data_IF_153637333841
#
_entry.id   IF_153637333841
#
_cell.length_a   1.000
_cell.length_b   1.000
_cell.length_c   1.000
_cell.angle_alpha   90.00
_cell.angle_beta   90.00
_cell.angle_gamma   90.00
#
_symmetry.space_group_name_H-M   'P 1'
#
loop_
_entity.id
_entity.type
_entity.pdbx_description
1 polymer ?
#
# COMPACT_ATOMS: atom_id res chain seq x y z
N UNK A 1 17.05 -2.02 21.09
CA UNK A 1 17.26 -0.95 19.87
C UNK A 1 17.61 -2.07 18.80
N UNK A 2 19.31 -2.74 18.79
CA UNK A 2 19.63 -3.86 17.63
C UNK A 2 18.52 -4.76 17.06
N UNK A 3 18.03 -4.98 17.91
CA UNK A 3 16.89 -6.27 17.31
C UNK A 3 15.70 -5.31 16.12
N UNK A 4 15.50 -4.47 16.83
CA UNK A 4 14.82 -3.25 16.01
C UNK A 4 15.02 -3.11 14.51
N UNK A 5 16.27 -2.40 14.30
CA UNK A 5 16.92 -2.38 13.41
C UNK A 5 17.32 -3.37 12.75
N UNK A 6 17.48 -4.39 12.84
CA UNK A 6 17.95 -5.59 12.53
C UNK A 6 16.61 -6.46 11.27
N UNK A 7 15.85 -6.31 11.99
CA UNK A 7 14.22 -6.72 11.56
C UNK A 7 13.96 -5.48 9.60
N UNK A 8 13.49 -6.52 8.65
CA UNK A 8 12.87 -5.32 7.99
C UNK A 8 11.85 -4.89 8.18
N UNK A 9 11.72 -3.22 8.53
CA UNK A 9 11.02 -2.49 8.82
C UNK A 9 9.91 -2.51 8.24
N UNK A 10 8.43 -2.10 8.12
CA UNK A 10 7.72 -1.64 6.88
C UNK A 10 7.40 -0.40 6.87
N UNK A 11 7.67 -0.29 6.00
CA UNK A 11 7.75 1.81 5.35
C UNK A 11 6.88 2.46 5.71
N UNK A 12 5.80 2.07 6.83
CA UNK A 12 4.94 2.75 7.15
C UNK A 12 5.63 4.43 7.55
N UNK A 13 4.44 5.64 7.61
CA UNK A 13 4.63 6.22 8.36
C UNK A 13 4.82 6.46 10.05
N UNK A 14 4.14 5.53 10.51
CA UNK A 14 3.84 5.50 12.19
C UNK A 14 5.50 4.62 12.63
N UNK A 15 6.06 3.97 11.61
CA UNK A 15 6.59 3.30 12.12
C UNK A 15 7.97 4.62 11.88
N UNK A 16 8.50 5.22 11.32
CA UNK A 16 9.31 6.33 11.24
C UNK A 16 9.05 7.09 12.17
N UNK A 17 7.82 7.72 12.79
CA UNK A 17 8.06 8.39 14.12
C UNK A 17 8.90 7.41 15.56
N UNK A 18 8.15 6.25 15.13
CA UNK A 18 8.54 5.12 16.33
C UNK A 18 9.92 4.97 16.23
N UNK A 19 10.47 5.13 15.26
CA UNK A 19 11.87 4.94 15.20
C UNK A 19 12.82 5.92 15.46
N UNK A 20 12.37 7.05 15.86
CA UNK A 20 12.43 8.27 15.89
C UNK A 20 12.80 8.67 17.19
N UNK A 21 11.59 7.42 17.92
CA UNK A 21 10.96 7.80 19.69
C UNK A 21 12.10 6.56 20.10
N UNK A 22 12.54 5.50 19.41
CA UNK A 22 13.48 4.59 20.09
C UNK A 22 14.77 5.20 19.97
N UNK A 23 15.36 5.89 19.19
CA UNK A 23 16.36 6.51 19.21
C UNK A 23 16.89 7.94 20.29
N UNK A 24 15.57 8.22 20.54
CA UNK A 24 15.72 9.43 21.50
C UNK A 24 15.37 8.82 23.04
N UNK A 25 14.77 7.85 23.26
CA UNK A 25 15.06 6.93 24.13
C UNK A 25 16.41 6.87 24.58
N UNK A 26 16.62 6.08 23.91
CA UNK A 26 18.34 5.52 23.88
C UNK A 26 19.35 6.55 24.41
N UNK A 27 19.11 8.20 23.53
CA UNK A 27 20.09 8.78 24.13
C UNK A 27 19.54 9.97 25.22
N UNK A 28 18.32 9.90 25.40
CA UNK A 28 17.83 10.50 27.33
C UNK A 28 18.75 9.43 28.23
N UNK A 29 18.51 8.01 27.80
CA UNK A 29 19.13 6.86 28.78
C UNK A 29 20.64 7.30 28.98
N UNK A 30 21.43 7.32 27.92
CA UNK A 30 22.76 7.66 27.98
C UNK A 30 22.84 9.38 28.60
N UNK A 31 22.04 10.28 28.54
CA UNK A 31 22.48 11.53 28.81
C UNK A 31 22.04 11.70 30.38
N UNK A 32 20.88 10.66 30.94
CA UNK A 32 21.09 10.58 32.40
C UNK A 32 21.91 9.91 33.23
N UNK A 33 22.50 9.15 32.47
CA UNK A 33 23.58 8.13 33.20
C UNK A 33 24.75 9.03 33.41
N UNK A 34 24.86 10.30 32.24
CA UNK A 34 26.15 10.72 32.26
C UNK A 34 25.72 11.85 33.20
N UNK A 35 24.62 12.49 33.73
CA UNK A 35 23.82 13.03 34.44
C UNK A 35 24.01 13.18 35.86
N UNK A 36 24.05 11.40 36.03
CA UNK A 36 24.05 10.68 37.55
C UNK A 36 25.01 10.30 37.88
N UNK A 37 26.29 10.73 36.90
CA UNK A 37 27.62 10.53 37.06
C UNK A 37 28.46 12.35 37.33
N UNK A 38 28.23 13.42 36.70
CA UNK A 38 28.61 14.09 36.83
C UNK A 38 27.54 15.44 38.04
N UNK A 39 26.44 14.72 37.94
CA UNK A 39 25.33 15.61 38.96
C UNK A 39 26.26 16.05 40.67
N UNK A 40 26.48 14.84 41.09
CA UNK A 40 27.23 15.13 42.24
C UNK A 40 28.49 16.08 42.46
N UNK A 41 29.04 16.14 41.15
CA UNK A 41 30.11 16.91 40.67
C UNK A 41 29.48 18.35 40.28
N UNK A 42 28.68 18.92 40.35
CA UNK A 42 28.19 20.26 39.89
C UNK A 42 29.12 21.56 40.56
N UNK A 43 29.52 21.49 41.99
CA UNK A 43 30.49 22.00 42.55
C UNK A 43 31.92 22.13 42.26
N UNK A 44 32.14 21.21 41.68
CA UNK A 44 33.81 20.50 40.75
C UNK A 44 33.73 20.75 39.37
N UNK A 45 32.67 20.67 38.81
CA UNK A 45 32.47 21.34 37.29
C UNK A 45 31.25 21.74 36.93
N UNK A 46 30.97 22.67 37.36
CA UNK A 46 29.65 23.26 37.02
C UNK A 46 29.73 23.79 35.51
N UNK A 47 29.69 24.04 34.64
CA UNK A 47 29.54 24.20 33.20
C UNK A 47 29.43 22.74 32.57
N UNK A 48 29.79 21.88 32.81
CA UNK A 48 29.49 20.60 32.65
C UNK A 48 28.14 19.68 32.64
N UNK A 49 28.22 20.08 34.52
CA UNK A 49 26.69 19.57 34.90
C UNK A 49 25.64 20.21 34.64
N UNK A 50 25.68 21.22 34.41
CA UNK A 50 24.34 22.40 34.38
C UNK A 50 24.56 22.46 32.27
N UNK A 51 25.33 21.52 31.68
CA UNK A 51 25.25 21.53 30.33
C UNK A 51 24.79 20.57 30.04
N UNK A 52 24.68 18.87 30.86
CA UNK A 52 24.03 17.56 30.98
C UNK A 52 22.95 17.46 31.31
N UNK A 53 22.57 18.56 32.29
CA UNK A 53 21.61 18.78 32.77
C UNK A 53 20.42 19.05 31.85
N UNK A 54 20.94 20.28 30.79
CA UNK A 54 19.86 20.84 30.15
C UNK A 54 20.07 20.13 28.95
N UNK A 55 21.07 19.21 28.40
CA UNK A 55 20.68 18.37 27.48
C UNK A 55 19.76 16.83 27.84
N UNK A 56 19.74 16.70 28.98
CA UNK A 56 18.94 15.76 29.48
C UNK A 56 17.34 16.43 29.28
N UNK A 57 17.01 17.61 30.10
CA UNK A 57 15.87 18.41 29.87
C UNK A 57 15.64 18.74 28.33
N UNK A 58 16.17 18.58 27.05
CA UNK A 58 16.33 18.66 25.71
C UNK A 58 15.85 17.26 25.41
N UNK A 59 16.53 15.99 25.54
CA UNK A 59 16.06 14.59 25.50
C UNK A 59 14.29 14.49 25.97
N UNK A 60 14.19 14.78 27.39
CA UNK A 60 12.50 15.16 27.83
C UNK A 60 12.03 15.53 26.96
N UNK A 61 12.06 16.92 26.51
CA UNK A 61 11.01 17.64 25.88
C UNK A 61 10.84 17.31 24.24
N UNK A 62 12.21 16.85 23.58
CA UNK A 62 12.34 16.20 22.24
C UNK A 62 10.79 14.70 22.22
N UNK A 63 11.26 14.10 23.60
CA UNK A 63 10.09 13.08 23.51
C UNK A 63 8.94 13.07 23.51
N UNK A 64 8.48 13.84 24.65
CA UNK A 64 7.41 14.11 24.76
C UNK A 64 6.76 14.99 23.39
N UNK A 65 7.71 15.43 22.72
CA UNK A 65 7.16 16.59 21.62
C UNK A 65 6.87 15.26 20.52
N UNK A 66 8.05 14.49 20.20
CA UNK A 66 7.41 13.38 19.65
C UNK A 66 6.20 12.54 19.68
N UNK A 67 5.91 11.96 20.90
CA UNK A 67 4.75 11.30 21.15
C UNK A 67 3.62 12.22 21.00
N UNK A 68 3.47 13.42 21.15
CA UNK A 68 2.50 14.41 20.92
C UNK A 68 1.77 14.41 19.25
N UNK A 69 2.96 14.44 18.53
CA UNK A 69 2.83 14.15 17.18
C UNK A 69 2.45 13.24 16.45
N UNK A 70 3.15 11.87 17.22
CA UNK A 70 2.13 10.42 16.76
C UNK A 70 0.79 10.41 17.14
N UNK A 71 0.25 10.80 18.49
CA UNK A 71 -1.07 11.01 18.73
C UNK A 71 -1.79 12.16 17.54
N UNK A 72 -1.60 12.94 17.60
CA UNK A 72 -2.31 14.05 16.64
C UNK A 72 -2.22 13.61 15.01
N UNK A 73 -0.86 12.58 14.76
CA UNK A 73 -1.14 11.70 13.31
C UNK A 73 -1.99 10.68 13.26
N UNK A 74 -2.14 10.22 14.32
CA UNK A 74 -3.09 8.91 14.50
C UNK A 74 -4.33 9.35 14.43
N UNK A 75 -4.57 10.37 15.35
CA UNK A 75 -6.16 11.22 14.97
C UNK A 75 -6.46 11.51 13.73
N UNK A 76 -5.84 12.41 12.94
CA UNK A 76 -5.87 12.72 12.03
C UNK A 76 -5.60 11.62 10.93
N UNK A 77 -5.19 10.19 10.66
CA UNK A 77 -5.36 9.76 9.88
C UNK A 77 -6.35 8.73 9.68
N UNK A 78 -6.83 8.48 11.14
CA UNK A 78 -8.20 7.75 11.62
C UNK A 78 -9.84 8.66 10.82
N UNK A 79 -9.30 10.03 10.32
CA UNK A 79 -10.51 11.09 10.03
C UNK A 79 -10.09 11.25 8.42
N UNK A 80 -9.34 10.65 8.05
CA UNK A 80 -8.60 11.26 6.43
C UNK A 80 -8.08 12.23 6.64
N UNK A 81 -8.04 13.06 7.19
CA UNK A 81 -7.62 14.39 7.41
C UNK A 81 -5.91 14.59 7.39
N UNK A 82 -5.06 13.88 7.00
CA UNK A 82 -3.11 13.82 6.59
C UNK A 82 -3.18 15.04 6.11
N UNK A 83 -3.73 15.77 5.26
CA UNK A 83 -3.12 17.49 4.97
C UNK A 83 -2.68 18.05 6.06
N UNK A 84 -3.43 17.90 6.86
CA UNK A 84 -2.93 18.66 8.13
C UNK A 84 -1.67 18.37 8.94
N UNK A 85 -1.57 16.98 8.91
CA UNK A 85 -0.03 16.37 9.05
C UNK A 85 0.79 17.77 9.25
N UNK A 86 1.57 18.16 8.43
CA UNK A 86 2.70 18.91 8.29
C UNK A 86 2.91 20.27 9.16
N UNK A 87 1.13 20.84 9.17
CA UNK A 87 0.68 21.98 10.17
C UNK A 87 1.18 21.89 11.34
N UNK A 88 0.11 20.87 11.54
CA UNK A 88 0.61 20.43 13.48
C UNK A 88 1.77 20.23 13.56
N UNK A 89 2.61 18.92 12.94
CA UNK A 89 4.17 19.10 12.73
C UNK A 89 4.70 20.05 13.17
N UNK A 90 4.27 20.93 12.33
CA UNK A 90 5.70 22.73 12.43
C UNK A 90 5.01 23.08 13.84
N UNK A 91 3.65 23.26 14.21
CA UNK A 91 3.41 24.22 15.12
C UNK A 91 4.12 23.40 16.64
N UNK A 92 4.20 21.45 16.57
CA UNK A 92 4.77 21.05 17.32
C UNK A 92 6.41 21.13 17.42
N UNK A 93 7.07 21.37 16.22
CA UNK A 93 8.17 21.89 16.52
C UNK A 93 8.63 23.25 16.87
N UNK A 94 7.56 24.38 16.80
CA UNK A 94 7.60 25.58 17.04
C UNK A 94 7.32 25.83 18.70
N UNK A 95 6.44 24.70 19.40
CA UNK A 95 6.71 24.76 20.50
C UNK A 95 7.73 24.72 21.38
N UNK A 96 8.19 23.71 20.83
CA UNK A 96 9.74 22.61 20.89
C UNK A 96 10.50 23.82 21.48
N UNK A 97 10.59 23.87 20.62
CA UNK A 97 11.85 25.56 20.30
C UNK A 97 11.40 26.27 21.40
N UNK A 98 10.22 27.08 21.39
CA UNK A 98 10.09 28.07 22.38
C UNK A 98 10.78 27.18 23.67
N UNK A 99 9.89 26.43 24.81
CA UNK A 99 10.32 25.45 25.46
C UNK A 99 11.52 25.35 25.66
N UNK A 100 11.97 24.55 24.55
CA UNK A 100 13.79 24.61 24.82
C UNK A 100 14.33 25.92 25.35
N UNK A 101 14.25 26.65 24.83
CA UNK A 101 14.66 27.74 24.80
C UNK A 101 14.40 28.64 25.77
N UNK A 102 13.59 28.37 26.66
CA UNK A 102 12.67 28.73 27.85
C UNK A 102 14.02 28.21 29.08
N UNK A 103 13.97 27.16 28.79
CA UNK A 103 14.84 25.75 29.61
C UNK A 103 16.31 26.65 29.63
N UNK A 104 17.17 27.03 28.36
CA UNK A 104 18.60 27.02 28.20
C UNK A 104 18.26 28.88 28.72
N UNK A 105 17.27 29.76 29.05
CA UNK A 105 17.46 30.93 29.40
C UNK A 105 17.44 30.95 31.10
N UNK A 106 15.92 30.23 31.35
CA UNK A 106 15.86 30.38 32.96
C UNK A 106 16.69 29.63 33.96
N UNK A 107 16.74 30.20 34.91
CA UNK A 107 17.68 29.30 36.56
C UNK A 107 17.36 28.28 36.43
N UNK A 108 18.32 27.19 36.39
CA UNK A 108 18.65 25.57 37.04
C UNK A 108 19.53 25.93 38.20
N UNK A 109 18.95 25.11 39.50
CA UNK A 109 19.66 25.05 40.52
C UNK A 109 19.94 23.22 40.50
N UNK A 110 21.27 22.72 41.35
CA UNK A 110 21.40 21.43 41.58
C UNK A 110 21.24 21.34 43.27
N UNK A 111 20.45 20.19 43.33
CA UNK A 111 20.90 20.18 45.11
C UNK A 111 21.32 18.48 44.93
N UNK A 112 22.08 18.24 45.61
CA UNK A 112 22.90 17.08 46.27
C UNK A 112 22.62 16.35 47.63
N UNK A 113 21.91 15.20 48.07
CA UNK A 113 21.56 15.07 49.51
C UNK A 113 22.42 13.87 49.91
N UNK A 114 23.85 13.43 49.20
CA UNK A 114 24.63 12.49 49.59
C UNK A 114 24.45 11.46 49.00
N UNK A 115 23.73 11.44 48.52
CA UNK A 115 23.01 10.08 47.46
C UNK A 115 22.84 10.35 46.41
N UNK A 116 21.57 11.11 45.72
CA UNK A 116 21.44 11.92 44.52
C UNK A 116 21.27 13.00 44.18
N UNK A 117 21.99 13.24 43.23
CA UNK A 117 22.02 14.95 42.93
C UNK A 117 20.65 15.09 41.74
N UNK A 118 20.09 16.33 42.27
CA UNK A 118 18.40 16.36 40.97
C UNK A 118 19.05 17.76 40.71
N UNK A 119 18.45 18.14 40.04
CA UNK A 119 17.70 19.37 39.19
C UNK A 119 16.46 19.91 39.64
N UNK A 120 16.59 21.36 40.09
CA UNK A 120 15.09 21.94 40.45
C UNK A 120 15.34 23.55 39.99
N UNK A 121 14.01 24.52 39.90
CA UNK A 121 14.18 25.63 39.73
C UNK A 121 13.17 26.09 38.62
N UNK A 122 12.98 27.08 37.96
CA UNK A 122 12.34 27.62 36.84
C UNK A 122 12.55 27.22 35.62
N UNK A 123 13.93 27.06 35.25
CA UNK A 123 14.03 25.93 33.73
C UNK A 123 13.88 24.30 34.25
N UNK A 124 13.51 23.44 35.06
CA UNK A 124 12.81 22.69 35.48
C UNK A 124 11.27 22.44 35.18
N UNK A 125 10.47 23.61 35.71
CA UNK A 125 9.02 23.79 35.79
C UNK A 125 8.48 23.99 34.57
N UNK A 126 9.24 24.67 33.37
CA UNK A 126 9.16 24.85 32.71
C UNK A 126 8.93 23.40 31.43
N UNK A 127 9.49 22.35 31.40
CA UNK A 127 9.41 21.06 31.47
C UNK A 127 8.41 20.53 31.57
N UNK A 128 7.99 20.40 32.97
CA UNK A 128 6.57 20.13 33.52
C UNK A 128 4.87 20.69 33.16
N UNK A 129 5.48 22.09 32.52
CA UNK A 129 4.46 23.04 31.31
C UNK A 129 4.26 22.64 30.72
N UNK A 130 5.39 22.23 29.98
CA UNK A 130 5.32 21.51 28.70
C UNK A 130 4.59 20.09 28.52
N UNK A 131 5.17 19.11 29.49
CA UNK A 131 4.46 18.05 29.61
C UNK A 131 3.01 18.20 29.91
N UNK A 132 2.82 18.83 30.82
CA UNK A 132 0.70 18.98 30.83
C UNK A 132 0.33 20.04 30.04
N UNK A 133 0.82 20.90 28.87
CA UNK A 133 0.29 21.68 27.67
C UNK A 133 -0.09 20.51 26.45
N UNK A 134 0.78 19.54 26.27
CA UNK A 134 1.22 18.61 25.85
C UNK A 134 0.29 17.40 25.78
N UNK A 135 0.19 17.10 27.03
CA UNK A 135 -0.85 15.99 27.72
C UNK A 135 -2.10 16.83 27.45
N UNK A 136 -2.75 17.83 28.31
CA UNK A 136 -3.73 18.31 27.24
C UNK A 136 -4.21 18.39 26.25
N UNK A 137 -3.28 18.67 25.08
CA UNK A 137 -3.53 18.85 23.81
C UNK A 137 -3.98 17.07 23.57
N UNK A 138 -3.27 16.42 23.89
CA UNK A 138 -3.20 14.92 23.65
C UNK A 138 -4.83 14.56 24.26
N UNK A 139 -5.44 14.63 25.49
CA UNK A 139 -7.01 14.57 25.67
C UNK A 139 -7.94 15.05 24.51
N UNK A 140 -7.90 16.36 24.47
CA UNK A 140 -8.81 16.60 23.72
C UNK A 140 -8.72 15.87 22.45
N UNK A 141 -7.77 16.09 21.76
CA UNK A 141 -7.52 15.17 20.55
C UNK A 141 -8.21 13.48 20.84
N UNK A 142 -8.08 13.12 22.20
CA UNK A 142 -8.52 11.55 22.41
C UNK A 142 -10.25 11.84 22.39
N UNK A 143 -10.23 12.68 23.10
CA UNK A 143 -11.73 12.71 23.30
C UNK A 143 -12.34 13.32 22.01
N UNK A 144 -12.05 13.55 21.40
CA UNK A 144 -12.45 14.07 19.58
C UNK A 144 -12.57 12.69 18.75
N UNK A 145 -11.96 11.75 19.34
CA UNK A 145 -11.83 10.23 18.58
C UNK A 145 -12.36 9.53 19.36
N UNK A 146 -13.06 9.96 20.39
CA UNK A 146 -13.29 8.82 21.79
C UNK A 146 -14.62 7.58 20.61
N UNK A 147 -14.88 7.53 19.83
CA UNK A 147 -15.23 6.62 18.96
C UNK A 147 -14.30 5.89 18.73
N UNK A 148 -13.09 5.86 18.14
CA UNK A 148 -12.09 4.78 17.57
C UNK A 148 -11.39 4.54 19.06
N UNK A 149 -11.57 4.67 19.88
CA UNK A 149 -10.53 4.54 20.85
C UNK A 149 -10.27 2.99 21.28
N UNK A 150 -10.89 2.06 20.96
CA UNK A 150 -10.79 0.57 20.90
C UNK A 150 -9.44 0.60 19.88
N UNK A 151 -9.36 1.17 18.67
CA UNK A 151 -7.92 1.20 17.91
C UNK A 151 -6.39 0.77 18.82
N UNK A 152 -5.99 -0.45 18.56
CA UNK A 152 -4.99 -0.67 19.68
C UNK A 152 -3.41 0.66 19.60
N UNK A 153 -3.58 1.18 18.21
CA UNK A 153 -2.59 2.40 18.32
C UNK A 153 -2.71 3.27 19.31
N UNK A 154 -4.09 3.53 20.25
CA UNK A 154 -4.66 4.56 21.14
C UNK A 154 -3.69 4.22 22.81
N UNK A 155 -3.43 2.88 22.66
CA UNK A 155 -3.03 1.91 23.95
C UNK A 155 -2.13 2.62 24.29
N UNK A 156 -1.00 3.17 23.56
CA UNK A 156 0.04 3.24 24.69
C UNK A 156 0.19 5.07 25.08
N UNK A 157 -0.66 5.56 24.57
CA UNK A 157 -1.37 6.91 24.84
C UNK A 157 -2.03 6.86 25.93
N UNK A 158 -2.90 6.45 26.52
CA UNK A 158 -3.70 5.85 27.16
C UNK A 158 -2.41 5.92 28.74
N UNK A 159 -1.89 4.69 28.28
CA UNK A 159 -0.94 4.72 29.66
C UNK A 159 -0.25 5.59 29.65
N UNK A 160 0.34 6.41 28.44
CA UNK A 160 1.49 7.50 28.98
C UNK A 160 0.67 8.56 29.83
N UNK A 161 -1.03 9.09 29.41
CA UNK A 161 -1.69 9.65 29.80
C UNK A 161 -2.02 9.40 31.46
N UNK A 162 -2.05 8.46 32.13
CA UNK A 162 -2.36 7.90 33.52
C UNK A 162 -0.86 7.84 34.10
N UNK A 163 -0.20 6.98 33.62
CA UNK A 163 1.05 6.21 34.34
C UNK A 163 2.49 7.60 34.60
N UNK A 164 2.46 8.14 32.54
CA UNK A 164 3.53 9.46 33.24
C UNK A 164 3.00 10.32 33.61
N UNK A 165 1.09 10.88 33.60
CA UNK A 165 0.62 12.09 34.64
C UNK A 165 0.87 11.33 36.20
N UNK A 166 0.58 10.70 36.73
CA UNK A 166 0.74 10.44 37.65
C UNK A 166 2.76 10.01 38.86
N UNK A 167 3.40 9.84 37.40
CA UNK A 167 4.88 9.64 37.36
C UNK A 167 5.57 11.13 37.78
N UNK A 168 5.04 12.21 36.71
CA UNK A 168 5.22 13.43 37.09
C UNK A 168 4.94 13.98 37.93
N UNK A 169 3.59 13.80 38.09
CA UNK A 169 3.33 14.32 39.78
C UNK A 169 4.05 14.09 40.79
N UNK A 170 4.10 12.62 40.95
CA UNK A 170 5.51 12.51 42.18
C UNK A 170 6.23 12.91 41.83
N UNK A 171 7.01 13.02 40.90
CA UNK A 171 8.44 13.40 40.84
C UNK A 171 8.57 14.46 40.82
N UNK A 172 7.38 15.47 40.46
CA UNK A 172 7.24 16.91 41.23
C UNK A 172 7.74 17.34 42.49
N UNK A 173 6.67 16.43 43.26
CA UNK A 173 6.44 16.18 44.79
C UNK A 173 8.11 15.59 45.44
N UNK A 174 8.73 14.65 44.68
CA UNK A 174 9.99 14.11 45.26
C UNK A 174 10.73 14.42 43.82
N UNK A 175 11.53 15.58 43.64
CA UNK A 175 12.44 15.35 42.47
C UNK A 175 13.60 14.48 42.52
N UNK A 176 13.82 13.95 43.58
CA UNK A 176 14.96 13.29 43.71
C UNK A 176 14.64 11.77 43.01
N UNK A 177 13.22 11.22 42.46
CA UNK A 177 12.76 10.39 42.17
C UNK A 177 12.85 10.54 40.11
N UNK A 178 13.71 9.76 39.81
CA UNK A 178 14.22 10.29 38.35
C UNK A 178 13.32 8.98 37.59
N UNK A 179 12.06 9.31 37.47
CA UNK A 179 10.63 8.84 37.06
C UNK A 179 10.65 8.77 35.28
N UNK A 180 10.70 10.12 35.00
CA UNK A 180 10.77 10.50 33.19
C UNK A 180 11.18 9.14 32.11
N UNK A 181 12.66 8.87 32.40
CA UNK A 181 13.06 7.99 30.96
C UNK A 181 12.69 6.89 31.82
N UNK A 182 12.68 6.05 32.36
CA UNK A 182 12.31 4.52 32.65
C UNK A 182 10.48 4.65 32.17
N UNK A 183 9.76 5.53 32.53
CA UNK A 183 8.71 5.79 31.65
C UNK A 183 8.44 5.94 30.33
N UNK A 184 9.18 6.41 29.71
CA UNK A 184 10.19 6.91 28.32
C UNK A 184 9.81 6.07 27.70
N UNK A 185 11.25 5.01 28.15
CA UNK A 185 11.10 3.81 28.14
C UNK A 185 10.36 2.61 27.73
N UNK A 186 9.67 2.26 28.93
CA UNK A 186 8.45 1.41 29.15
C UNK A 186 7.50 2.02 27.89
N UNK A 187 7.04 3.18 27.77
CA UNK A 187 6.19 3.56 27.08
C UNK A 187 6.42 3.21 25.47
N UNK A 188 7.73 3.95 24.74
CA UNK A 188 9.00 3.41 23.76
C UNK A 188 8.39 1.74 23.42
N UNK A 189 8.81 1.02 24.59
CA UNK A 189 8.65 -0.80 24.46
C UNK A 189 7.18 -1.12 24.30
N UNK A 190 5.85 -0.34 25.02
CA UNK A 190 4.58 -0.64 24.62
C UNK A 190 4.29 -0.73 23.34
N UNK A 191 4.87 0.81 22.51
CA UNK A 191 4.78 0.87 21.42
C UNK A 191 4.78 -0.07 20.42
N UNK A 192 6.42 -0.63 21.02
CA UNK A 192 6.50 -1.69 19.92
C UNK A 192 5.66 -3.20 19.57
N UNK A 193 5.07 -2.93 20.59
CA UNK A 193 3.81 -4.24 20.63
C UNK A 193 2.37 -3.83 20.09
N UNK A 194 2.35 -1.87 19.71
CA UNK A 194 1.25 -2.34 19.09
C UNK A 194 0.82 -1.82 18.20
N UNK A 195 2.36 -1.17 17.68
CA UNK A 195 2.48 0.36 15.98
C UNK A 195 3.34 -1.15 15.13
N UNK A 196 4.62 -1.94 15.95
CA UNK A 196 5.20 -2.76 14.94
C UNK A 196 5.42 -4.60 15.20
N UNK A 197 4.14 -5.06 15.20
CA UNK A 197 3.72 -6.50 15.83
C UNK A 197 3.98 -7.08 14.92
N UNK A 198 5.16 -7.50 13.90
CA UNK A 198 5.39 -8.26 13.26
C UNK A 198 4.40 -9.29 12.28
N UNK A 199 3.89 -9.70 13.44
CA UNK A 199 3.13 -11.16 13.78
C UNK A 199 1.98 -10.63 12.95
N UNK A 200 1.08 -9.94 13.60
CA UNK A 200 -0.22 -9.20 13.39
C UNK A 200 0.07 -8.87 11.74
N UNK A 201 0.80 -8.06 11.78
CA UNK A 201 1.21 -7.80 10.19
C UNK A 201 1.66 -8.76 8.90
N UNK A 202 2.23 -9.69 9.49
CA UNK A 202 2.80 -10.76 8.63
C UNK A 202 1.26 -11.21 8.59
N UNK A 203 0.56 -11.76 9.74
CA UNK A 203 -0.54 -12.30 9.18
C UNK A 203 -1.57 -11.85 8.57
N UNK A 204 -2.01 -10.36 8.72
CA UNK A 204 -2.63 -9.58 7.67
C UNK A 204 -2.10 -9.81 6.30
N UNK A 205 -1.20 -9.87 6.13
CA UNK A 205 -0.17 -9.85 4.70
C UNK A 205 -0.53 -11.06 4.56
N UNK A 206 -0.22 -12.14 5.27
CA UNK A 206 -1.15 -13.74 4.98
C UNK A 206 -2.42 -13.84 4.44
N UNK A 207 -3.09 -13.54 5.06
CA UNK A 207 -4.62 -13.21 5.03
C UNK A 207 -5.20 -12.60 3.57
N UNK A 208 -4.32 -11.45 3.34
CA UNK A 208 -4.45 -10.74 2.23
C UNK A 208 -4.00 -11.26 0.93
N UNK A 209 -3.17 -12.31 1.16
CA UNK A 209 -2.49 -12.80 -0.05
C UNK A 209 -3.16 -14.70 -0.45
N UNK A 210 -3.92 -14.60 0.82
CA UNK A 210 -4.54 -16.03 0.70
C UNK A 210 -5.80 -15.40 0.00
N UNK A 211 -7.02 -14.75 0.26
CA UNK A 211 -7.94 -14.25 -0.10
C UNK A 211 -7.58 -14.13 -1.69
N UNK A 212 -6.87 -13.31 -2.09
CA UNK A 212 -6.94 -13.46 -3.40
C UNK A 212 -6.44 -14.16 -4.13
N UNK A 213 -5.55 -15.26 -3.62
CA UNK A 213 -5.21 -16.96 -4.53
C UNK A 213 -6.57 -17.33 -4.24
N UNK A 214 -6.99 -17.54 -2.79
CA UNK A 214 -8.68 -18.02 -2.98
C UNK A 214 -9.90 -17.73 -3.90
N UNK A 215 -9.77 -16.20 -4.43
CA UNK A 215 -10.68 -15.72 -5.07
C UNK A 215 -10.29 -16.18 -6.89
N UNK A 216 -8.81 -16.21 -6.72
CA UNK A 216 -8.50 -16.72 -8.40
C UNK A 216 -8.48 -18.17 -8.55
N UNK A 217 -8.87 -19.06 -7.47
CA UNK A 217 -8.90 -20.70 -7.72
C UNK A 217 -10.24 -20.62 -8.17
N UNK A 218 -10.55 -19.94 -7.15
CA UNK A 218 -12.64 -20.04 -7.60
C UNK A 218 -13.24 -19.18 -9.17
N UNK A 219 -12.40 -17.87 -9.25
CA UNK A 219 -12.55 -18.03 -10.66
C UNK A 219 -12.40 -18.99 -11.67
N UNK A 220 -10.80 -19.59 -11.70
CA UNK A 220 -10.11 -20.67 -12.07
C UNK A 220 -11.35 -21.93 -12.52
N UNK A 221 -11.54 -22.29 -11.24
CA UNK A 221 -12.97 -23.24 -10.92
C UNK A 221 -13.80 -22.82 -12.15
N UNK A 222 -14.65 -22.00 -11.67
CA UNK A 222 -15.71 -21.21 -12.52
C UNK A 222 -15.35 -21.46 -13.87
N UNK A 223 -14.64 -21.19 -14.27
CA UNK A 223 -13.60 -21.15 -15.66
C UNK A 223 -13.87 -22.41 -16.39
N UNK A 224 -12.99 -23.57 -15.79
CA UNK A 224 -13.28 -25.06 -16.24
C UNK A 224 -14.70 -25.31 -16.02
N UNK A 225 -15.28 -24.97 -15.03
CA UNK A 225 -16.80 -25.45 -15.56
C UNK A 225 -17.61 -25.08 -16.29
N UNK A 226 -17.65 -23.92 -16.88
CA UNK A 226 -18.36 -23.48 -17.73
C UNK A 226 -17.62 -23.68 -19.23
N UNK A 227 -16.25 -24.20 -19.31
CA UNK A 227 -15.85 -24.73 -20.82
C UNK A 227 -16.35 -26.00 -20.57
N UNK A 228 -16.12 -26.78 -19.72
CA UNK A 228 -16.75 -28.32 -19.78
C UNK A 228 -17.95 -28.53 -20.10
N UNK A 229 -19.23 -26.93 -19.69
CA UNK A 229 -20.48 -27.22 -19.86
C UNK A 229 -20.38 -27.42 -22.00
N UNK A 230 -19.85 -26.21 -22.05
CA UNK A 230 -19.63 -25.70 -23.67
C UNK A 230 -18.99 -26.90 -24.39
N UNK A 231 -18.11 -27.65 -24.07
CA UNK A 231 -18.12 -28.40 -24.71
C UNK A 231 -18.45 -30.01 -24.57
N UNK A 232 -19.57 -30.28 -23.54
CA UNK A 232 -20.62 -31.11 -23.52
C UNK A 232 -21.55 -30.62 -24.67
N UNK A 233 -21.98 -29.22 -24.21
CA UNK A 233 -22.71 -29.46 -25.48
C UNK A 233 -22.65 -29.38 -26.99
N UNK A 234 -21.89 -28.93 -27.20
CA UNK A 234 -20.90 -28.61 -28.82
C UNK A 234 -20.91 -30.71 -28.76
N UNK A 235 -20.41 -31.12 -28.02
CA UNK A 235 -19.99 -32.86 -28.68
C UNK A 235 -21.62 -33.42 -28.35
N UNK A 236 -22.35 -32.97 -27.83
CA UNK A 236 -23.71 -33.38 -27.72
C UNK A 236 -24.52 -32.80 -29.31
N UNK A 237 -24.40 -31.91 -29.60
CA UNK A 237 -24.47 -31.90 -30.77
C UNK A 237 -24.28 -32.34 -31.70
N UNK A 238 -23.17 -32.08 -32.07
CA UNK A 238 -22.09 -33.38 -32.98
C UNK A 238 -23.00 -34.75 -33.43
N UNK A 239 -23.06 -35.53 -31.79
CA UNK A 239 -23.35 -36.50 -31.81
C UNK A 239 -24.74 -36.85 -32.54
N UNK A 240 -25.85 -35.68 -32.35
CA UNK A 240 -27.18 -35.90 -32.61
C UNK A 240 -27.17 -35.66 -33.85
N UNK A 241 -26.31 -34.70 -34.62
CA UNK A 241 -26.54 -34.43 -35.89
C UNK A 241 -25.33 -35.62 -36.93
N UNK A 242 -24.85 -36.23 -36.52
CA UNK A 242 -24.43 -37.46 -36.59
C UNK A 242 -25.25 -38.78 -36.94
N UNK A 243 -25.89 -39.00 -35.90
CA UNK A 243 -26.62 -39.40 -35.69
C UNK A 243 -27.82 -39.39 -36.57
N UNK A 244 -28.57 -38.25 -36.53
CA UNK A 244 -29.39 -37.66 -37.41
C UNK A 244 -29.14 -38.03 -39.78
N UNK A 245 -27.94 -37.88 -39.36
CA UNK A 245 -26.93 -37.93 -40.99
C UNK A 245 -27.07 -39.77 -41.37
N UNK A 246 -26.84 -40.42 -40.37
CA UNK A 246 -26.72 -41.80 -40.51
C UNK A 246 -28.11 -42.56 -40.38
N UNK A 247 -29.00 -42.04 -39.82
CA UNK A 247 -30.15 -42.68 -39.83
C UNK A 247 -30.76 -42.02 -41.41
N UNK A 248 -30.82 -40.64 -42.14
CA UNK A 248 -31.18 -40.63 -42.99
C UNK A 248 -30.43 -41.17 -44.02
N UNK A 249 -29.37 -41.79 -44.03
CA UNK A 249 -28.51 -42.41 -44.94
C UNK A 249 -29.04 -43.81 -44.92
N UNK A 250 -29.50 -44.59 -43.83
CA UNK A 250 -30.20 -45.69 -44.00
C UNK A 250 -31.55 -45.94 -44.82
N UNK A 251 -32.45 -45.13 -44.75
CA UNK A 251 -33.76 -44.65 -45.51
C UNK A 251 -33.31 -45.20 -46.95
N UNK A 252 -34.59 -45.78 -46.99
CA UNK A 252 -34.42 -46.60 -48.71
C UNK A 252 -34.76 -44.82 -50.03
N UNK A 253 -34.68 -44.10 -48.98
CA UNK A 253 -34.82 -42.72 -50.15
C UNK A 253 -34.45 -41.70 -49.32
N UNK A 254 -33.35 -41.43 -49.81
CA UNK A 254 -31.99 -40.59 -48.97
C UNK A 254 -32.63 -39.29 -49.53
N UNK A 255 -32.73 -38.16 -48.52
CA UNK A 255 -32.91 -36.34 -48.58
C UNK A 255 -31.18 -36.31 -48.51
N UNK A 256 -30.36 -36.42 -49.73
CA UNK A 256 -28.87 -36.04 -49.98
C UNK A 256 -28.90 -34.15 -49.26
N UNK A 257 -30.15 -33.29 -49.75
CA UNK A 257 -29.86 -31.95 -49.09
C UNK A 257 -29.99 -32.26 -47.21
N UNK A 258 -31.20 -32.60 -47.31
CA UNK A 258 -31.03 -32.88 -45.54
C UNK A 258 -29.67 -33.65 -44.86
N UNK A 259 -28.87 -34.52 -45.72
CA UNK A 259 -27.78 -35.23 -45.19
C UNK A 259 -26.72 -34.02 -45.09
N UNK A 260 -27.01 -33.31 -46.67
CA UNK A 260 -25.32 -32.03 -46.52
C UNK A 260 -26.19 -31.12 -45.60
N UNK A 261 -27.02 -30.79 -44.66
CA UNK A 261 -27.42 -29.54 -43.51
C UNK A 261 -26.56 -30.37 -42.51
N UNK A 262 -26.38 -31.79 -42.30
CA UNK A 262 -26.50 -32.44 -41.02
C UNK A 262 -24.74 -32.07 -40.92
N UNK A 263 -24.14 -32.21 -42.17
CA UNK A 263 -22.83 -32.60 -42.58
C UNK A 263 -22.22 -31.07 -41.80
N UNK A 264 -22.86 -29.76 -42.51
CA UNK A 264 -22.73 -28.53 -42.56
C UNK A 264 -22.79 -28.39 -41.33
N UNK A 265 -23.47 -28.97 -40.09
CA UNK A 265 -23.74 -28.38 -38.90
C UNK A 265 -22.50 -29.19 -37.96
N UNK A 266 -21.95 -30.51 -38.40
CA UNK A 266 -21.29 -30.79 -38.02
C UNK A 266 -19.65 -30.02 -37.82
N UNK A 267 -19.46 -29.73 -39.32
CA UNK A 267 -18.43 -29.56 -39.53
C UNK A 267 -18.03 -27.85 -38.78
N UNK A 268 -19.31 -27.24 -38.99
CA UNK A 268 -19.00 -25.76 -37.84
C UNK A 268 -19.09 -25.97 -36.55
N UNK A 269 -19.61 -26.87 -35.75
CA UNK A 269 -19.71 -27.71 -34.42
C UNK A 269 -18.14 -27.99 -34.35
N UNK A 270 -17.79 -28.57 -34.68
CA UNK A 270 -16.09 -28.99 -35.33
C UNK A 270 -15.36 -27.81 -35.48
N UNK A 271 -15.35 -27.09 -35.92
CA UNK A 271 -14.77 -25.62 -35.90
C UNK A 271 -14.59 -25.03 -34.31
N UNK A 272 -15.90 -24.94 -33.96
CA UNK A 272 -16.40 -24.15 -32.64
C UNK A 272 -15.21 -25.03 -31.61
N UNK A 273 -15.27 -26.15 -31.91
CA UNK A 273 -15.06 -27.27 -30.47
C UNK A 273 -13.38 -26.79 -30.90
N UNK A 274 -12.94 -26.70 -31.80
CA UNK A 274 -11.12 -26.45 -31.76
C UNK A 274 -10.63 -25.17 -31.44
N UNK A 275 -12.03 -23.74 -32.08
CA UNK A 275 -11.44 -22.03 -31.31
C UNK A 275 -11.83 -22.62 -29.83
N UNK A 276 -12.38 -23.07 -29.28
CA UNK A 276 -12.66 -22.75 -27.50
C UNK A 276 -11.39 -23.86 -27.27
N UNK A 277 -11.22 -25.10 -27.74
CA UNK A 277 -9.76 -25.56 -27.42
C UNK A 277 -8.67 -25.10 -27.07
N UNK A 278 -8.57 -24.52 -28.19
CA UNK A 278 -6.85 -23.40 -28.20
C UNK A 278 -7.31 -21.88 -27.37
N UNK A 279 -8.65 -21.78 -27.03
CA UNK A 279 -8.59 -20.67 -25.94
C UNK A 279 -8.75 -21.30 -24.81
N UNK A 280 -8.78 -22.00 -24.24
CA UNK A 280 -8.43 -22.77 -22.97
C UNK A 280 -6.74 -22.59 -23.11
N UNK A 281 -5.87 -23.72 -24.17
CA UNK A 281 -4.70 -23.68 -24.41
C UNK A 281 -3.50 -22.28 -24.11
N UNK A 282 -4.60 -21.24 -24.30
CA UNK A 282 -4.24 -19.85 -24.46
C UNK A 282 -4.08 -19.30 -23.01
N UNK A 283 -5.36 -19.65 -22.31
CA UNK A 283 -5.27 -19.21 -20.52
C UNK A 283 -3.49 -20.09 -19.93
N UNK A 284 -3.26 -21.43 -20.46
CA UNK A 284 -2.35 -22.00 -19.56
C UNK A 284 -0.96 -21.62 -20.24
N UNK A 285 -1.34 -20.91 -21.48
CA UNK A 285 0.00 -20.52 -21.39
C UNK A 285 0.50 -18.70 -21.15
N UNK A 286 -0.63 -18.29 -20.32
CA UNK A 286 -0.77 -16.99 -19.74
C UNK A 286 -0.49 -17.16 -18.44
N UNK A 287 -0.34 -18.41 -17.70
CA UNK A 287 -0.42 -18.50 -16.46
C UNK A 287 1.07 -19.57 -15.90
N UNK A 288 1.63 -19.64 -17.02
CA UNK A 288 2.95 -20.32 -17.00
C UNK A 288 4.34 -19.33 -17.37
N UNK A 289 3.74 -17.69 -17.24
CA UNK A 289 4.93 -16.69 -17.86
C UNK A 289 5.83 -16.87 -19.17
N UNK A 290 5.20 -17.84 -20.03
CA UNK A 290 5.87 -18.30 -21.34
C UNK A 290 5.65 -17.42 -22.29
N UNK A 291 4.77 -16.33 -22.28
CA UNK A 291 4.76 -15.46 -23.47
C UNK A 291 6.18 -15.04 -24.12
N UNK A 292 6.32 -15.40 -25.13
CA UNK A 292 7.38 -14.64 -26.21
C UNK A 292 6.89 -13.79 -26.50
N UNK A 293 6.89 -12.80 -26.34
CA UNK A 293 6.83 -11.44 -27.05
C UNK A 293 8.44 -11.25 -27.84
N UNK A 294 7.51 -11.24 -29.09
CA UNK A 294 8.18 -11.13 -30.43
C UNK A 294 8.72 -9.07 -30.58
N UNK A 295 9.76 -8.84 -30.54
CA UNK A 295 10.16 -6.84 -30.21
C UNK A 295 10.75 -7.20 -31.74
N UNK A 296 9.96 -6.67 -33.24
CA UNK A 296 10.28 -6.86 -34.50
C UNK A 296 9.81 -5.31 -34.61
N UNK A 297 10.51 -4.47 -35.97
CA UNK A 297 10.24 -3.62 -36.44
C UNK A 297 9.07 -3.56 -37.42
N UNK A 298 7.75 -3.27 -36.89
CA UNK A 298 6.57 -3.51 -38.09
C UNK A 298 5.64 -2.33 -38.49
N UNK A 299 5.16 -2.36 -39.53
CA UNK A 299 4.68 -0.90 -40.15
C UNK A 299 2.70 -1.22 -39.23
N UNK A 300 2.94 -0.01 -37.78
CA UNK A 300 1.53 0.03 -37.60
C UNK A 300 0.41 0.51 -38.47
N UNK A 301 0.76 1.48 -39.00
CA UNK A 301 -0.53 2.46 -40.31
C UNK A 301 -0.88 1.06 -40.90
N UNK A 302 -0.50 0.29 -41.66
CA UNK A 302 -0.33 -0.86 -41.88
C UNK A 302 -1.36 -1.80 -41.56
N UNK A 303 -0.81 -2.96 -40.46
CA UNK A 303 -1.98 -3.07 -39.35
C UNK A 303 -3.26 -3.00 -39.58
N UNK A 304 -3.21 -1.43 -38.40
CA UNK A 304 -4.56 -1.08 -39.06
C UNK A 304 -5.58 -0.88 -40.04
N UNK A 305 -5.17 -0.99 -40.89
CA UNK A 305 -5.56 -0.58 -42.05
C UNK A 305 -6.02 -1.67 -42.29
N UNK A 306 -5.40 -3.10 -42.18
CA UNK A 306 -6.06 -4.30 -42.30
C UNK A 306 -7.11 -4.74 -41.63
N UNK A 307 -6.75 -4.04 -40.15
CA UNK A 307 -7.88 -4.36 -39.27
C UNK A 307 -9.49 -3.69 -39.39
N UNK A 308 -8.94 -2.46 -39.77
CA UNK A 308 -10.33 -1.48 -39.96
C UNK A 308 -11.50 -1.99 -41.13
N UNK A 309 -10.58 -2.59 -42.34
CA UNK A 309 -10.97 -2.89 -43.93
C UNK A 309 -12.02 -4.25 -43.36
N UNK A 310 -10.77 -5.26 -42.49
CA UNK A 310 -11.75 -6.39 -41.84
C UNK A 310 -12.93 -6.16 -41.38
N UNK A 311 -12.75 -5.38 -40.52
CA UNK A 311 -14.11 -5.32 -39.49
C UNK A 311 -15.02 -4.53 -40.03
N UNK A 312 -14.54 -3.46 -40.73
CA UNK A 312 -16.14 -2.83 -41.39
C UNK A 312 -16.72 -3.88 -41.86
N UNK A 313 -15.98 -5.01 -43.30
CA UNK A 313 -17.06 -5.80 -44.18
C UNK A 313 -17.80 -6.45 -42.82
N UNK A 314 -17.16 -6.98 -41.94
CA UNK A 314 -17.79 -8.03 -40.94
C UNK A 314 -19.00 -6.80 -39.99
N UNK A 315 -18.85 -5.68 -39.35
CA UNK A 315 -19.90 -5.00 -38.71
C UNK A 315 -20.78 -4.90 -40.13
N UNK A 316 -20.67 -4.65 -41.53
CA UNK A 316 -21.94 -4.13 -42.40
C UNK A 316 -22.27 -5.82 -42.22
N UNK A 317 -22.08 -6.62 -42.79
CA UNK A 317 -22.80 -8.18 -42.55
C UNK A 317 -23.66 -8.31 -41.56
N UNK A 318 -23.38 -7.76 -40.57
CA UNK A 318 -24.33 -8.13 -38.97
C UNK A 318 -25.05 -6.32 -39.19
N UNK A 319 -25.16 -5.52 -40.13
CA UNK A 319 -26.08 -4.39 -40.05
C UNK A 319 -25.71 -3.59 -39.31
N UNK A 320 -24.15 -3.41 -38.41
CA UNK A 320 -23.44 -2.71 -37.45
C UNK A 320 -23.07 -1.77 -38.36
N UNK A 321 -22.56 -0.57 -37.78
CA UNK A 321 -21.65 0.69 -38.31
C UNK A 321 -20.49 0.32 -37.78
N UNK A 322 -18.94 -0.05 -38.59
CA UNK A 322 -18.10 0.61 -38.12
C UNK A 322 -17.35 1.96 -38.38
N UNK A 323 -16.75 2.41 -37.12
CA UNK A 323 -16.33 3.98 -37.24
C UNK A 323 -14.38 3.53 -37.04
N UNK A 324 -13.40 3.92 -37.73
CA UNK A 324 -12.64 4.28 -36.96
C UNK A 324 -11.93 5.93 -36.91
N UNK A 325 -10.85 6.26 -35.63
CA UNK A 325 -10.59 7.48 -35.94
C UNK A 325 -9.19 7.09 -35.15
N UNK A 326 -7.99 7.43 -36.18
CA UNK A 326 -6.34 7.06 -35.74
C UNK A 326 -5.99 8.63 -36.10
N UNK A 327 -5.39 8.97 -35.00
CA UNK A 327 -4.60 9.95 -34.92
C UNK A 327 -3.69 10.01 -36.18
N UNK A 328 -3.33 11.07 -36.61
CA UNK A 328 -2.69 11.40 -38.32
C UNK A 328 -1.16 11.47 -37.45
N UNK A 329 -0.46 11.90 -36.13
CA UNK A 329 0.36 11.74 -35.81
C UNK A 329 1.16 10.31 -35.47
N UNK A 330 0.60 9.48 -35.25
CA UNK A 330 0.66 8.35 -35.22
C UNK A 330 2.19 7.39 -36.37
N UNK A 331 3.45 7.34 -35.86
CA UNK A 331 4.15 6.96 -36.33
C UNK A 331 4.17 5.45 -37.12
N UNK A 332 4.64 5.62 -38.25
CA UNK A 332 4.82 4.94 -39.84
C UNK A 332 4.95 3.14 -38.84
N UNK A 333 6.13 3.64 -38.31
CA UNK A 333 6.89 2.30 -37.64
C UNK A 333 6.88 1.68 -36.47
N UNK A 334 6.54 1.00 -35.85
CA UNK A 334 6.99 0.70 -34.23
C UNK A 334 7.87 -0.29 -33.82
N UNK A 335 8.44 -0.45 -32.76
CA UNK A 335 9.19 -1.77 -31.99
C UNK A 335 7.91 -2.51 -31.02
N UNK A 336 8.08 -3.73 -31.28
CA UNK A 336 7.14 -4.22 -30.54
C UNK A 336 6.24 -5.95 -31.00
N UNK A 337 5.64 -6.46 -30.48
CA UNK A 337 5.04 -7.33 -30.83
C UNK A 337 3.93 -7.39 -31.49
N UNK A 338 4.07 -7.52 -33.08
CA UNK A 338 2.93 -7.27 -34.20
C UNK A 338 1.62 -8.25 -34.23
N UNK A 339 2.08 -8.97 -34.10
CA UNK A 339 1.18 -10.70 -33.70
C UNK A 339 0.63 -10.30 -32.56
N UNK A 340 0.84 -10.06 -31.58
CA UNK A 340 0.18 -10.20 -29.96
C UNK A 340 -0.70 -8.75 -30.20
N UNK A 341 -0.08 -7.83 -30.45
CA UNK A 341 -0.86 -6.63 -30.65
C UNK A 341 -2.01 -7.18 -31.58
N UNK A 342 -2.13 -8.03 -33.54
CA UNK A 342 -3.04 -8.28 -33.85
C UNK A 342 -4.10 -8.62 -32.93
N UNK A 343 -3.69 -9.82 -32.38
CA UNK A 343 -4.35 -10.60 -31.86
C UNK A 343 -5.19 -10.36 -30.67
N UNK A 344 -4.45 -9.39 -30.11
CA UNK A 344 -5.33 -8.92 -28.99
C UNK A 344 -6.53 -7.78 -29.44
N UNK A 345 -6.23 -6.70 -30.69
CA UNK A 345 -7.40 -6.12 -31.19
C UNK A 345 -8.27 -6.97 -32.18
N UNK A 346 -7.80 -8.31 -32.90
CA UNK A 346 -9.14 -8.66 -33.15
C UNK A 346 -9.88 -9.73 -32.32
N UNK A 347 -9.09 -9.64 -31.10
CA UNK A 347 -10.24 -11.10 -29.98
C UNK A 347 -11.18 -9.71 -29.65
N UNK A 348 -10.37 -8.67 -29.17
CA UNK A 348 -11.69 -7.42 -28.60
C UNK A 348 -13.40 -6.96 -29.58
N UNK A 349 -12.20 -6.45 -31.28
CA UNK A 349 -13.52 -6.46 -31.68
C UNK A 349 -14.48 -7.27 -32.52
N UNK A 350 -13.81 -9.25 -32.37
CA UNK A 350 -14.61 -9.99 -32.25
C UNK A 350 -15.89 -10.20 -31.44
N UNK A 351 -15.28 -10.15 -30.08
CA UNK A 351 -15.91 -9.82 -28.77
C UNK A 351 -17.49 -8.59 -28.79
N UNK A 352 -16.77 -7.35 -29.60
CA UNK A 352 -17.63 -6.45 -30.19
C UNK A 352 -18.24 -6.46 -30.86
N UNK A 353 -18.32 -7.36 -32.15
CA UNK A 353 -19.32 -7.49 -32.88
C UNK A 353 -20.09 -8.59 -32.77
N UNK A 354 -19.49 -9.44 -31.74
CA UNK A 354 -20.41 -10.92 -30.96
C UNK A 354 -21.89 -10.30 -30.52
N UNK A 355 -21.34 -9.30 -29.89
CA UNK A 355 -22.16 -8.91 -28.66
C UNK A 355 -23.33 -7.32 -28.90
N UNK A 356 -22.61 -6.85 -29.21
CA UNK A 356 -23.69 -5.56 -29.90
C UNK A 356 -24.72 -6.51 -30.99
N UNK A 357 -25.88 -5.74 -30.74
CA UNK A 357 -26.89 -6.00 -31.70
C UNK A 357 -27.68 -5.18 -32.55
N UNK A 358 -27.51 -3.54 -32.02
CA UNK A 358 -27.42 -2.34 -33.23
C UNK A 358 -26.87 -1.72 -32.61
N UNK A 359 -26.56 -0.75 -33.47
CA UNK A 359 -25.67 0.70 -33.51
C UNK A 359 -24.34 0.71 -34.30
N UNK A 360 -23.09 0.61 -33.31
CA UNK A 360 -22.45 0.83 -34.07
C UNK A 360 -21.06 0.44 -33.15
N UNK A 361 -19.85 0.21 -33.83
CA UNK A 361 -18.75 -0.30 -32.96
C UNK A 361 -17.76 0.76 -34.21
N UNK A 362 -16.65 1.27 -32.58
CA UNK A 362 -15.69 2.44 -32.96
C UNK A 362 -14.24 2.16 -32.36
N UNK A 363 -13.28 2.22 -32.80
CA UNK A 363 -11.89 2.08 -33.09
C UNK A 363 -11.07 3.11 -33.00
N UNK A 364 -10.71 3.78 -31.40
CA UNK A 364 -10.06 5.18 -31.92
C UNK A 364 -8.52 4.72 -31.30
N UNK A 365 -7.61 4.88 -32.03
CA UNK A 365 -6.17 4.94 -32.19
C UNK A 365 -5.58 6.61 -31.72
N UNK A 366 -5.15 6.66 -30.58
CA UNK A 366 -4.52 7.93 -29.70
C UNK A 366 -2.79 7.70 -29.56
N UNK A 367 -1.79 8.93 -29.95
CA UNK A 367 -0.59 8.95 -29.80
C UNK A 367 -0.60 9.56 -27.92
N UNK A 368 0.37 8.51 -27.27
CA UNK A 368 0.55 9.12 -25.70
C UNK A 368 2.31 9.43 -25.74
N UNK A 369 3.01 10.34 -25.97
CA UNK A 369 4.16 10.14 -25.72
C UNK A 369 4.65 10.01 -24.23
N UNK A 370 5.54 8.79 -23.93
CA UNK A 370 6.30 9.39 -22.30
C UNK A 370 7.22 9.52 -22.67
N UNK A 371 8.38 10.34 -22.38
CA UNK A 371 9.47 10.62 -22.26
C UNK A 371 9.97 9.93 -20.89
N UNK A 372 10.74 9.11 -20.96
CA UNK A 372 11.40 8.74 -19.73
C UNK A 372 12.74 8.99 -19.85
N UNK A 373 13.23 10.17 -19.37
CA UNK A 373 14.69 10.66 -19.20
C UNK A 373 15.23 9.32 -17.82
N UNK A 374 15.98 8.37 -18.35
CA UNK A 374 16.97 7.85 -17.94
C UNK A 374 18.32 8.53 -18.03
N UNK A 375 18.70 9.49 -16.90
CA UNK A 375 19.83 9.93 -16.36
C UNK A 375 20.69 9.23 -15.37
N UNK A 376 21.48 8.07 -16.42
CA UNK A 376 22.62 7.49 -16.14
C UNK A 376 23.42 7.82 -15.00
N UNK A 377 23.85 7.93 -14.10
CA UNK A 377 24.80 9.00 -13.60
C UNK A 377 26.27 8.45 -13.99
N UNK A 378 26.37 9.41 -14.92
CA UNK A 378 28.21 8.75 -15.00
C UNK A 378 29.39 8.99 -14.00
N UNK A 379 29.50 7.83 -13.70
CA UNK A 379 30.28 7.70 -12.31
C UNK A 379 31.94 8.05 -13.35
N UNK A 380 32.78 9.23 -13.18
CA UNK A 380 34.03 9.64 -13.46
C UNK A 380 34.85 9.02 -11.86
#
# INVERSE_FOLDING_TARGET
MTVYFRKKVFKSKENKVYSILVVVSFFELIVELILDFVGPMYKEIPNVSYFVARLFSFGVELWITILLCYVLFVCLSIKKKERYIPVVRNIAIVLMIIFTTLNFILPLNFKYDGYIAYTYGPSVNIIYLSAFLYSFIGIIALIRNIKNIKDKRFFPILIFLIVGGIASYIQYMNPGLLLATPIHAFITFLMYFTIENPDVKMIEEYHKAKEISDNANEDKTMFLYNMTNDIRLITKDINYNTDAAINEMSNKKVDKDLVNDYLRAIKENTARFTTMTNEILDVDSIDSASIKVYDDKYNIKLLLKKIVTLYSDECSKKGLTFRSDIASDLPEYLYGDNLGLKNVLTSILDNSIKYTKEGYIELNVNTIIIIHTTAKPIIH
#
